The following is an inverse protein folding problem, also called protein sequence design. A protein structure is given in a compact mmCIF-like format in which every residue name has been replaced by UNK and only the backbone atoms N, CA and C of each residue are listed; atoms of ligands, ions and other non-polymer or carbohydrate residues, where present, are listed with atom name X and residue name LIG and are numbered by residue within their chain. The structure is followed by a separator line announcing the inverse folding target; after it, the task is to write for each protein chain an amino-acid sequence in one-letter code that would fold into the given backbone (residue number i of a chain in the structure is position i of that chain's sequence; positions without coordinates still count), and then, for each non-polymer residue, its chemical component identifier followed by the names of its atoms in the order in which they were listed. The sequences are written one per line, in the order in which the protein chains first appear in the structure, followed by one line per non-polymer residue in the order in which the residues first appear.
data_IF_851548264377
#
_entry.id   IF_851548264377
#
_cell.length_a   1.000
_cell.length_b   1.000
_cell.length_c   1.000
_cell.angle_alpha   90.00
_cell.angle_beta   90.00
_cell.angle_gamma   90.00
#
_symmetry.space_group_name_H-M   'P 1'
#
loop_
_entity.id
_entity.type
_entity.pdbx_description
1 polymer ?
#
# COMPACT_ATOMS: atom_id res chain seq x y z
N UNK A 1 23.63 30.04 -41.14
CA UNK A 1 22.95 28.63 -41.59
C UNK A 1 22.39 28.23 -40.83
N UNK A 2 21.22 27.92 -40.71
CA UNK A 2 20.15 27.59 -39.45
C UNK A 2 19.83 26.01 -39.95
N UNK A 3 20.22 25.48 -38.91
CA UNK A 3 20.15 23.63 -38.46
C UNK A 3 18.53 23.92 -38.48
N UNK A 4 17.99 23.29 -39.39
CA UNK A 4 16.56 22.45 -39.59
C UNK A 4 16.35 21.35 -38.14
N UNK A 5 15.93 21.93 -37.57
CA UNK A 5 15.27 21.87 -36.25
C UNK A 5 13.92 21.01 -36.79
N UNK A 6 14.30 19.51 -36.17
CA UNK A 6 13.49 18.87 -37.21
C UNK A 6 12.11 18.15 -35.99
N UNK A 7 10.85 18.83 -36.26
CA UNK A 7 9.88 19.01 -35.55
C UNK A 7 9.30 17.77 -35.59
N UNK A 8 9.45 16.74 -35.78
CA UNK A 8 9.03 15.24 -35.84
C UNK A 8 10.22 14.52 -34.72
N UNK A 9 11.44 15.31 -34.44
CA UNK A 9 11.99 14.22 -33.72
C UNK A 9 11.22 15.02 -32.03
N UNK A 10 10.90 16.40 -32.16
CA UNK A 10 9.98 16.47 -30.79
C UNK A 10 8.68 15.89 -30.26
N UNK A 11 7.85 15.82 -31.59
CA UNK A 11 6.65 15.25 -31.26
C UNK A 11 7.10 13.77 -30.96
N UNK A 12 8.26 13.36 -31.40
CA UNK A 12 8.12 11.60 -30.57
C UNK A 12 8.82 11.55 -29.27
N UNK A 13 9.02 12.63 -28.91
CA UNK A 13 10.09 12.46 -27.92
C UNK A 13 9.11 12.97 -26.72
N UNK A 14 8.58 13.91 -26.86
CA UNK A 14 6.93 14.52 -26.21
C UNK A 14 5.73 13.28 -25.84
N UNK A 15 5.93 12.16 -27.19
CA UNK A 15 4.90 11.19 -26.71
C UNK A 15 5.47 9.99 -26.25
N UNK A 16 7.02 9.82 -26.15
CA UNK A 16 7.76 8.95 -25.53
C UNK A 16 7.59 9.20 -23.88
N UNK A 17 7.91 10.67 -23.59
CA UNK A 17 7.73 11.19 -22.14
C UNK A 17 6.22 11.07 -21.56
N UNK A 18 5.14 11.11 -22.31
CA UNK A 18 4.10 11.10 -21.46
C UNK A 18 4.03 9.50 -21.66
N UNK A 19 3.95 8.47 -22.74
CA UNK A 19 3.90 7.18 -22.33
C UNK A 19 4.72 6.24 -21.00
N UNK A 20 5.73 6.98 -20.65
CA UNK A 20 6.73 7.03 -20.14
C UNK A 20 6.23 7.40 -18.35
N UNK A 21 6.07 8.19 -18.51
CA UNK A 21 4.80 9.24 -17.20
C UNK A 21 4.03 8.18 -17.13
N UNK A 22 2.77 7.97 -17.92
CA UNK A 22 1.87 6.90 -17.88
C UNK A 22 2.49 6.05 -17.36
N UNK A 23 3.37 5.00 -17.46
CA UNK A 23 3.39 3.99 -17.20
C UNK A 23 4.21 4.53 -15.72
N UNK A 24 5.29 5.37 -15.62
CA UNK A 24 5.46 5.64 -14.07
C UNK A 24 4.68 5.63 -13.10
N UNK A 25 3.50 6.30 -13.17
CA UNK A 25 2.27 6.02 -12.61
C UNK A 25 1.31 4.98 -12.42
N UNK A 26 1.87 4.04 -13.26
CA UNK A 26 0.96 2.95 -13.62
C UNK A 26 1.52 1.63 -12.40
N UNK A 27 2.81 1.85 -11.88
CA UNK A 27 3.16 1.13 -11.35
C UNK A 27 3.69 1.00 -9.92
N UNK A 28 3.33 1.95 -9.13
CA UNK A 28 3.53 2.31 -7.81
C UNK A 28 2.10 1.69 -7.15
N UNK A 29 1.79 0.57 -6.88
CA UNK A 29 1.01 -0.22 -6.22
C UNK A 29 0.83 -0.16 -4.95
N UNK A 30 -0.35 0.99 -4.40
CA UNK A 30 0.20 0.91 -2.70
C UNK A 30 -0.33 -0.26 -2.84
N UNK A 31 0.05 -0.77 -1.31
CA UNK A 31 -0.08 -1.97 -0.32
C UNK A 31 -0.24 -1.65 1.20
N UNK A 32 -1.04 -2.03 1.85
CA UNK A 32 -1.23 -2.53 3.64
C UNK A 32 -0.65 -3.73 3.61
N UNK A 33 0.18 -3.48 4.71
CA UNK A 33 0.60 -5.07 5.02
C UNK A 33 0.48 -5.35 6.19
N UNK A 34 -0.45 -6.40 6.88
CA UNK A 34 -0.73 -6.41 8.20
C UNK A 34 0.10 -7.82 8.84
N UNK A 35 0.81 -7.80 9.69
CA UNK A 35 1.86 -8.53 10.39
C UNK A 35 0.96 -8.87 11.21
N UNK A 36 1.01 -9.83 11.98
CA UNK A 36 0.67 -10.92 13.21
C UNK A 36 1.70 -11.48 13.68
N UNK A 37 2.38 -11.35 14.76
CA UNK A 37 3.25 -12.76 15.25
C UNK A 37 3.04 -12.35 16.81
N UNK A 38 2.16 -13.98 16.71
CA UNK A 38 1.70 -13.72 18.48
C UNK A 38 1.00 -12.80 18.82
N UNK A 39 0.94 -12.15 19.78
CA UNK A 39 0.67 -10.36 20.51
C UNK A 39 1.22 -9.33 19.37
N UNK A 40 1.80 -9.70 18.65
CA UNK A 40 2.88 -8.39 18.12
C UNK A 40 2.12 -7.78 16.75
N UNK A 41 1.37 -6.89 16.50
CA UNK A 41 0.68 -6.62 15.08
C UNK A 41 1.39 -5.13 14.37
N UNK A 42 1.73 -5.74 13.50
CA UNK A 42 2.32 -4.19 12.79
C UNK A 42 1.97 -4.19 11.26
N UNK A 43 1.84 -2.83 11.08
CA UNK A 43 1.21 -2.29 9.21
C UNK A 43 2.41 -1.51 8.48
N UNK A 44 2.23 -1.62 7.88
CA UNK A 44 3.27 -1.56 7.24
C UNK A 44 2.73 -0.96 5.55
N UNK A 45 2.69 0.24 5.09
CA UNK A 45 2.34 1.13 3.95
C UNK A 45 3.70 1.31 3.53
N UNK A 46 3.16 0.23 2.20
CA UNK A 46 4.30 0.32 0.94
C UNK A 46 3.49 1.04 -0.39
N UNK A 47 4.41 1.64 -0.90
CA UNK A 47 4.65 1.64 -2.35
C UNK A 47 4.99 1.50 -3.04
N UNK A 48 5.02 0.24 -3.93
CA UNK A 48 5.86 -0.79 -4.49
C UNK A 48 6.80 -1.00 -3.85
N UNK A 49 7.94 -1.00 -4.11
CA UNK A 49 9.35 -1.87 -3.02
C UNK A 49 9.03 -0.84 -1.92
N UNK A 50 8.67 0.54 -2.34
CA UNK A 50 9.44 1.73 -0.90
C UNK A 50 8.10 1.43 0.33
N UNK A 51 8.68 1.33 1.42
CA UNK A 51 8.13 1.57 2.95
C UNK A 51 7.49 2.96 2.97
N UNK A 52 6.83 3.27 2.93
CA UNK A 52 5.93 4.39 3.25
C UNK A 52 6.35 5.52 4.90
N UNK A 53 5.51 4.48 5.47
CA UNK A 53 5.49 4.62 6.86
C UNK A 53 5.29 3.10 7.91
N UNK A 54 5.24 3.25 8.69
CA UNK A 54 4.94 1.55 9.66
C UNK A 54 4.56 1.76 11.06
N UNK A 55 3.97 1.38 11.71
CA UNK A 55 3.59 1.33 13.23
C UNK A 55 3.36 0.41 13.55
N UNK A 56 3.57 -0.48 14.45
CA UNK A 56 3.77 -1.46 15.30
C UNK A 56 2.99 -1.45 16.97
N UNK A 57 1.99 -2.58 17.37
CA UNK A 57 2.15 -2.59 18.88
C UNK A 57 1.78 -3.39 18.79
N UNK A 58 2.03 -4.27 20.57
CA UNK A 58 1.50 -5.44 21.09
C UNK A 58 0.18 -5.24 21.61
N UNK A 59 -0.35 -6.45 21.27
CA UNK A 59 -2.21 -6.38 21.77
C UNK A 59 -2.21 -7.90 22.22
N UNK A 60 -2.53 -8.05 23.19
CA UNK A 60 -3.36 -9.17 23.37
C UNK A 60 -4.94 -9.64 23.00
N UNK A 61 -6.08 -8.21 23.22
CA UNK A 61 -7.19 -8.61 23.78
C UNK A 61 -8.11 -7.38 22.89
N UNK A 62 -7.51 -6.64 22.11
CA UNK A 62 -8.03 -5.54 21.44
C UNK A 62 -7.90 -5.08 20.41
N UNK A 63 -7.55 -6.08 20.06
CA UNK A 63 -7.11 -6.32 18.19
C UNK A 63 -8.43 -5.58 17.44
N UNK A 64 -9.32 -6.06 17.58
CA UNK A 64 -10.46 -5.60 16.82
C UNK A 64 -10.86 -4.47 16.95
N UNK A 65 -10.89 -4.03 18.07
CA UNK A 65 -11.22 -2.22 18.39
C UNK A 65 -10.02 -1.02 17.84
N UNK A 66 -8.72 -1.66 17.85
CA UNK A 66 -7.32 -0.89 17.38
C UNK A 66 -7.12 -1.00 15.75
N UNK A 67 -7.38 -2.30 15.26
CA UNK A 67 -6.61 -2.16 14.32
C UNK A 67 -7.22 -1.62 12.72
N UNK A 68 -8.55 -0.99 12.94
CA UNK A 68 -9.17 -0.38 11.63
C UNK A 68 -8.98 1.22 12.24
N UNK A 69 -9.26 1.53 13.49
CA UNK A 69 -8.53 3.37 13.57
C UNK A 69 -6.94 3.49 13.51
N UNK A 70 -6.25 2.36 13.53
CA UNK A 70 -4.58 2.15 12.86
C UNK A 70 -4.43 2.86 11.82
N UNK A 71 -4.86 1.49 11.56
CA UNK A 71 -5.05 1.97 9.73
C UNK A 71 -5.56 2.85 9.49
N UNK A 72 -6.53 3.38 9.21
CA UNK A 72 -7.14 4.54 9.11
C UNK A 72 -6.15 6.25 9.81
N UNK A 73 -5.62 5.80 10.74
CA UNK A 73 -4.45 7.13 11.00
C UNK A 73 -3.55 6.45 10.61
N UNK A 74 -2.62 5.62 9.74
CA UNK A 74 -1.63 5.40 9.49
C UNK A 74 -2.00 6.18 7.46
N UNK A 75 -2.59 5.68 7.02
CA UNK A 75 -3.51 6.34 5.56
C UNK A 75 -3.53 7.86 5.58
N UNK A 76 -4.36 7.87 7.19
CA UNK A 76 -4.54 9.76 7.08
C UNK A 76 -3.17 10.67 7.05
N UNK A 77 -1.94 9.85 8.31
CA UNK A 77 -1.10 10.78 8.70
C UNK A 77 0.08 10.99 6.76
N UNK A 78 -0.24 9.71 6.00
CA UNK A 78 0.21 9.44 4.58
C UNK A 78 -0.30 10.07 3.97
N UNK A 79 -1.80 10.78 3.69
CA UNK A 79 -2.77 11.22 2.73
C UNK A 79 -2.83 10.12 1.81
N UNK A 80 -3.10 9.19 1.97
CA UNK A 80 -3.12 7.81 0.93
C UNK A 80 -4.57 7.81 1.52
N UNK A 81 -5.78 7.70 0.70
CA UNK A 81 -7.07 7.14 0.41
C UNK A 81 -6.81 5.98 0.50
N UNK A 82 -7.80 5.15 1.07
CA UNK A 82 -8.53 3.87 1.35
C UNK A 82 -8.66 3.30 -0.06
N UNK A 83 -9.19 3.78 -1.26
CA UNK A 83 -9.16 3.92 -2.95
C UNK A 83 -7.84 3.66 -3.25
N UNK A 84 -6.42 3.83 -2.56
CA UNK A 84 -5.07 4.18 -3.42
C UNK A 84 -4.71 2.55 -3.12
N UNK A 85 -5.02 2.36 -1.85
CA UNK A 85 -4.64 1.09 -1.17
C UNK A 85 -5.00 -0.45 -2.11
N UNK A 86 -4.22 -0.89 -3.68
CA UNK A 86 -5.03 -1.67 -3.61
C UNK A 86 -5.14 -2.55 -3.20
N UNK A 87 -3.96 -3.06 -2.59
CA UNK A 87 -4.23 -4.56 -1.98
C UNK A 87 -3.94 -4.60 -0.27
N UNK A 88 -4.43 -5.41 0.66
CA UNK A 88 -4.27 -5.79 2.19
C UNK A 88 -3.48 -7.14 1.78
N UNK A 89 -2.00 -7.16 2.08
CA UNK A 89 -1.36 -8.55 2.36
C UNK A 89 -1.54 -8.46 4.06
N UNK A 90 -0.96 -9.89 4.73
CA UNK A 90 -1.35 -10.41 5.71
C UNK A 90 0.00 -11.35 6.15
N UNK A 91 0.53 -11.56 6.92
CA UNK A 91 1.39 -11.99 7.29
C UNK A 91 1.00 -12.47 8.94
N UNK A 92 0.57 -13.58 8.69
CA UNK A 92 0.32 -14.29 10.15
C UNK A 92 1.15 -15.35 10.62
N UNK A 93 1.78 -15.59 11.70
CA UNK A 93 3.07 -16.45 12.32
C UNK A 93 1.55 -17.97 12.43
N UNK A 94 2.33 -19.10 12.67
CA UNK A 94 1.67 -20.32 13.26
C UNK A 94 1.77 -19.96 14.55
N UNK A 95 1.70 -19.42 15.29
CA UNK A 95 2.14 -19.56 16.93
C UNK A 95 0.85 -18.31 17.16
N UNK A 96 0.51 -17.69 16.44
CA UNK A 96 -0.84 -16.64 16.43
C UNK A 96 -1.80 -17.08 16.71
N UNK A 97 -2.44 -16.40 17.75
CA UNK A 97 -3.91 -16.94 18.30
C UNK A 97 -5.03 -16.84 17.55
N UNK A 98 -5.81 -17.68 17.53
CA UNK A 98 -6.78 -18.41 16.17
C UNK A 98 -7.87 -17.18 15.70
N UNK A 99 -8.43 -16.58 17.03
CA UNK A 99 -9.37 -15.13 16.96
C UNK A 99 -8.76 -14.25 16.57
N UNK A 100 -7.32 -14.10 16.59
CA UNK A 100 -6.39 -12.40 16.00
C UNK A 100 -6.04 -12.86 14.55
N UNK A 101 -5.89 -14.12 14.60
CA UNK A 101 -5.77 -14.37 13.12
C UNK A 101 -7.12 -14.65 11.80
N UNK A 102 -8.26 -14.66 12.84
CA UNK A 102 -9.21 -14.87 11.90
C UNK A 102 -9.55 -13.13 11.29
N UNK A 103 -9.50 -12.55 12.62
CA UNK A 103 -9.98 -10.88 12.32
C UNK A 103 -8.92 -10.29 11.29
N UNK A 104 -8.32 -10.42 11.68
CA UNK A 104 -6.77 -9.52 10.42
C UNK A 104 -7.18 -9.98 8.92
N UNK A 105 -7.43 -11.53 8.52
CA UNK A 105 -8.53 -12.16 7.64
C UNK A 105 -8.82 -11.85 7.09
N UNK A 106 -10.78 -11.19 8.13
CA UNK A 106 -11.21 -11.05 7.75
C UNK A 106 -11.47 -9.42 7.02
N UNK A 107 -10.59 -8.95 7.74
CA UNK A 107 -10.10 -7.32 7.90
C UNK A 107 -9.66 -7.13 5.80
N UNK A 108 -8.50 -7.91 5.67
CA UNK A 108 -8.05 -8.06 4.02
C UNK A 108 -8.92 -8.51 3.27
N UNK A 109 -10.12 -9.42 3.84
CA UNK A 109 -10.70 -9.96 2.49
C UNK A 109 -12.02 -8.80 2.46
N UNK A 110 -12.28 -8.45 3.59
CA UNK A 110 -13.28 -6.86 3.20
C UNK A 110 -12.51 -5.88 2.74
N UNK A 111 -11.97 -5.50 2.53
CA UNK A 111 -10.29 -4.97 1.38
C UNK A 111 -10.85 -5.10 0.24
N UNK A 112 -10.86 -6.52 -0.27
CA UNK A 112 -10.47 -6.92 -1.55
C UNK A 112 -12.04 -7.31 -2.13
N UNK A 113 -13.28 -7.08 -1.40
CA UNK A 113 -14.73 -7.08 -2.13
C UNK A 113 -14.76 -5.58 -2.52
N UNK A 114 -13.93 -4.14 -2.36
CA UNK A 114 -14.35 -3.42 -2.68
C UNK A 114 -14.35 -2.66 -4.08
#
# INVERSE_FOLDING_TARGET
MFKKFNFETLKIQSKLEIHTSKLKLKFNHMNLLITLDINDISLTLKDGRKILDDFAWTDEYTLSEKLLPNIDALLRKNKVSKNEVEKVITKITKNSGVTSARIVRTIAAGWALR
#
